data_IF_471481432265
#
_entry.id   IF_471481432265
#
_cell.length_a   1.000
_cell.length_b   1.000
_cell.length_c   1.000
_cell.angle_alpha   90.00
_cell.angle_beta   90.00
_cell.angle_gamma   90.00
#
_symmetry.space_group_name_H-M   'P 1'
#
loop_
_entity.id
_entity.type
_entity.pdbx_description
1 polymer ?
#
# COMPACT_ATOMS: atom_id res chain seq x y z
N UNK A 1 40.00 29.16 -49.89
CA UNK A 1 40.98 28.34 -49.11
C UNK A 1 40.12 27.40 -48.16
N UNK A 2 39.58 26.60 -48.69
CA UNK A 2 38.71 25.50 -47.44
C UNK A 2 38.92 23.73 -47.93
N UNK A 3 39.78 23.30 -46.75
CA UNK A 3 40.16 22.02 -47.13
C UNK A 3 39.47 21.09 -46.61
N UNK A 4 38.90 20.47 -47.56
CA UNK A 4 38.10 18.99 -47.37
C UNK A 4 38.49 18.08 -46.25
N UNK A 5 37.64 17.86 -45.56
CA UNK A 5 38.22 16.69 -44.64
C UNK A 5 37.15 15.89 -45.19
N UNK A 6 36.87 14.70 -46.06
CA UNK A 6 36.27 13.90 -46.40
C UNK A 6 36.32 12.52 -45.02
N UNK A 7 36.02 12.65 -44.49
CA UNK A 7 36.46 11.47 -43.27
C UNK A 7 35.32 9.81 -43.94
N UNK A 8 35.86 9.34 -44.74
CA UNK A 8 35.65 8.23 -44.76
C UNK A 8 35.35 7.17 -44.46
N UNK A 9 34.09 7.01 -44.34
CA UNK A 9 33.57 6.10 -42.95
C UNK A 9 33.50 4.83 -44.10
N UNK A 10 34.51 3.71 -43.36
CA UNK A 10 34.57 2.81 -44.22
C UNK A 10 33.59 1.81 -43.48
N UNK A 11 33.16 1.42 -44.31
CA UNK A 11 31.55 0.52 -44.45
C UNK A 11 31.84 -0.42 -43.38
N UNK A 12 33.03 -1.39 -43.44
CA UNK A 12 34.02 -2.14 -42.26
C UNK A 12 33.79 -2.16 -41.02
N UNK A 13 33.54 -0.73 -40.72
CA UNK A 13 33.32 -0.08 -39.22
C UNK A 13 31.46 -0.12 -38.90
N UNK A 14 31.18 0.22 -39.72
CA UNK A 14 29.24 0.40 -39.58
C UNK A 14 28.67 -0.39 -39.17
N UNK A 15 29.24 -1.51 -38.94
CA UNK A 15 28.44 -3.27 -37.59
C UNK A 15 28.89 -2.70 -37.01
N UNK A 16 30.41 -2.20 -36.62
CA UNK A 16 31.23 -2.28 -35.23
C UNK A 16 30.23 -1.04 -34.49
N UNK A 17 30.15 -0.23 -34.84
CA UNK A 17 29.17 1.15 -33.99
C UNK A 17 27.67 0.80 -33.68
N UNK A 18 27.25 -0.09 -34.75
CA UNK A 18 25.82 -0.31 -34.43
C UNK A 18 25.64 -1.35 -33.13
N UNK A 19 26.62 -2.36 -33.14
CA UNK A 19 26.90 -3.31 -32.13
C UNK A 19 27.14 -2.82 -30.66
N UNK A 20 27.66 -1.24 -30.53
CA UNK A 20 28.93 -1.00 -29.64
C UNK A 20 26.95 -0.13 -28.56
N UNK A 21 26.23 0.65 -30.15
CA UNK A 21 24.80 1.49 -30.04
C UNK A 21 24.32 0.70 -29.11
N UNK A 22 23.92 -0.58 -29.51
CA UNK A 22 22.92 -1.15 -29.16
C UNK A 22 22.94 -1.59 -27.77
N UNK A 23 24.63 -2.38 -27.61
CA UNK A 23 24.88 -2.41 -25.83
C UNK A 23 25.07 -1.38 -24.92
N UNK A 24 25.38 -0.54 -25.16
CA UNK A 24 25.02 0.66 -24.63
C UNK A 24 23.68 1.03 -24.38
N UNK A 25 22.92 1.14 -24.95
CA UNK A 25 21.71 1.34 -24.61
C UNK A 25 20.97 -0.32 -24.08
N UNK A 26 21.21 -1.34 -24.08
CA UNK A 26 20.75 -2.34 -23.22
C UNK A 26 21.49 -2.04 -21.88
N UNK A 27 22.73 -1.83 -21.58
CA UNK A 27 23.33 -1.13 -20.53
C UNK A 27 22.39 -0.35 -19.26
N UNK A 28 22.21 0.75 -20.69
CA UNK A 28 22.00 2.09 -20.08
C UNK A 28 20.17 1.69 -19.74
N UNK A 29 19.11 1.22 -20.57
CA UNK A 29 17.78 0.34 -19.81
C UNK A 29 18.06 -0.65 -19.09
N UNK A 30 18.75 -1.21 -18.93
CA UNK A 30 18.76 -2.52 -18.36
C UNK A 30 19.18 -2.11 -16.91
N UNK A 31 20.57 -1.49 -16.84
CA UNK A 31 21.35 -1.39 -15.53
C UNK A 31 20.21 0.14 -14.77
N UNK A 32 20.16 0.93 -15.37
CA UNK A 32 19.03 1.80 -14.88
C UNK A 32 17.82 1.91 -14.46
N UNK A 33 16.96 0.93 -14.86
CA UNK A 33 15.80 0.54 -14.53
C UNK A 33 15.91 -0.38 -13.23
N UNK A 34 16.92 -1.17 -13.35
CA UNK A 34 17.08 -1.98 -11.26
C UNK A 34 18.01 -1.17 -10.64
N UNK A 35 18.69 0.13 -10.66
CA UNK A 35 19.21 0.69 -9.64
C UNK A 35 18.30 2.10 -9.68
N UNK A 36 16.93 2.42 -9.80
CA UNK A 36 16.02 3.13 -9.35
C UNK A 36 15.05 2.17 -8.28
N UNK A 37 14.69 0.84 -8.55
CA UNK A 37 13.65 0.17 -7.66
C UNK A 37 14.61 -0.22 -7.20
N UNK A 38 15.96 -0.49 -6.87
CA UNK A 38 16.61 -0.53 -5.46
C UNK A 38 16.76 0.69 -4.68
N UNK A 39 17.12 1.87 -4.88
CA UNK A 39 17.12 3.18 -4.10
C UNK A 39 15.71 3.04 -3.53
N UNK A 40 14.46 2.70 -4.11
CA UNK A 40 13.60 2.92 -3.58
C UNK A 40 13.26 1.82 -2.41
N UNK A 41 13.61 0.54 -2.92
CA UNK A 41 13.45 -0.60 -1.81
C UNK A 41 14.30 -0.13 -0.10
N UNK A 42 15.62 0.33 -0.63
CA UNK A 42 16.27 0.42 1.00
C UNK A 42 16.48 1.95 1.51
N UNK A 43 15.81 3.01 0.78
CA UNK A 43 15.74 4.34 1.61
C UNK A 43 15.30 4.43 3.18
N UNK A 44 15.36 4.49 4.00
CA UNK A 44 15.37 4.91 5.62
C UNK A 44 14.89 6.48 5.47
N UNK A 45 14.40 7.16 4.19
CA UNK A 45 14.26 8.36 3.88
C UNK A 45 12.75 8.88 4.10
N UNK A 46 12.50 9.68 4.77
CA UNK A 46 11.32 10.36 5.32
C UNK A 46 11.40 11.13 3.72
N UNK A 47 10.09 11.33 4.04
CA UNK A 47 9.44 12.55 2.21
C UNK A 47 8.33 13.10 3.37
N UNK A 48 8.02 14.41 3.48
CA UNK A 48 7.11 14.96 3.81
C UNK A 48 5.92 15.18 2.47
N UNK A 49 4.76 14.99 3.22
CA UNK A 49 3.63 14.31 2.66
C UNK A 49 2.75 15.16 3.11
N UNK A 50 1.70 15.87 2.58
CA UNK A 50 -0.10 16.01 2.96
C UNK A 50 -0.39 15.29 2.82
N UNK A 51 -1.46 15.03 4.26
CA UNK A 51 -2.06 13.99 4.37
C UNK A 51 -3.71 15.18 4.98
N UNK A 52 -5.00 14.16 4.39
CA UNK A 52 -6.00 14.35 4.06
C UNK A 52 -6.64 13.31 4.84
N UNK A 53 -8.23 12.92 5.25
CA UNK A 53 -8.92 12.23 4.95
C UNK A 53 -10.40 12.35 4.56
N UNK A 54 -10.87 11.42 3.67
CA UNK A 54 -12.24 11.22 3.42
C UNK A 54 -12.86 9.80 3.85
N UNK A 55 -14.44 10.27 4.20
CA UNK A 55 -15.35 8.74 4.56
C UNK A 55 -16.00 7.84 3.53
N UNK A 56 -15.98 8.39 2.50
CA UNK A 56 -16.65 7.62 1.30
C UNK A 56 -16.87 6.23 1.53
N UNK A 57 -17.72 5.53 1.50
CA UNK A 57 -17.62 4.15 1.48
C UNK A 57 -17.94 3.84 -0.07
N UNK A 58 -17.27 2.17 -0.54
CA UNK A 58 -17.22 1.91 -1.85
C UNK A 58 -16.37 1.03 -2.09
N UNK A 59 -16.18 0.43 -3.74
CA UNK A 59 -14.73 -0.10 -4.34
C UNK A 59 -13.98 0.88 -4.06
N UNK A 60 -12.42 0.75 -3.91
CA UNK A 60 -11.68 1.53 -4.39
C UNK A 60 -10.64 1.82 -5.88
N UNK A 61 -9.92 2.13 -6.22
CA UNK A 61 -9.24 1.94 -7.41
C UNK A 61 -8.82 0.56 -7.32
N UNK A 62 -8.30 -0.38 -6.80
CA UNK A 62 -7.83 -1.49 -6.99
C UNK A 62 -8.86 -2.23 -7.07
N UNK A 63 -10.08 -2.41 -6.88
CA UNK A 63 -11.07 -3.19 -6.60
C UNK A 63 -11.62 -3.82 -5.30
N UNK A 64 -11.02 -3.60 -4.40
CA UNK A 64 -11.34 -3.70 -2.73
C UNK A 64 -12.30 -2.84 -2.13
N UNK A 65 -12.95 -3.05 -1.49
CA UNK A 65 -13.57 -2.67 -0.28
C UNK A 65 -12.73 -1.55 0.06
N UNK A 66 -13.17 -0.80 0.66
CA UNK A 66 -12.67 0.62 1.34
C UNK A 66 -12.75 -0.12 2.60
N UNK A 67 -11.80 0.51 3.69
CA UNK A 67 -11.24 -0.27 4.47
C UNK A 67 -10.93 0.77 5.70
N UNK A 68 -10.56 0.70 7.03
CA UNK A 68 -9.74 1.93 7.70
C UNK A 68 -8.10 0.94 7.91
N UNK A 69 -7.26 2.05 7.59
CA UNK A 69 -6.15 1.80 6.95
C UNK A 69 -5.71 1.62 5.32
N UNK A 70 -6.84 1.81 4.32
CA UNK A 70 -6.25 2.10 3.07
C UNK A 70 -6.03 3.70 3.20
N UNK A 71 -5.64 3.91 2.10
CA UNK A 71 -5.50 5.35 1.53
C UNK A 71 -5.20 5.60 -0.11
N UNK A 72 -6.18 6.84 0.00
CA UNK A 72 -5.49 8.00 -1.78
C UNK A 72 -4.58 8.06 -2.12
N UNK A 73 -4.59 7.92 -2.99
CA UNK A 73 -2.90 8.33 -3.16
C UNK A 73 -2.63 8.67 -4.97
N UNK A 74 -1.63 9.65 -5.31
CA UNK A 74 -1.26 9.71 -6.88
C UNK A 74 -0.31 8.39 -6.79
N UNK A 75 -1.17 7.52 -8.11
CA UNK A 75 -0.77 6.06 -8.29
C UNK A 75 0.79 6.50 -8.95
N UNK A 76 0.99 7.15 -9.88
CA UNK A 76 2.24 8.27 -10.51
C UNK A 76 3.85 8.23 -9.38
N UNK A 77 3.07 8.22 -8.29
CA UNK A 77 3.96 8.27 -7.20
C UNK A 77 4.34 7.04 -6.21
N UNK A 78 3.02 6.93 -6.10
CA UNK A 78 2.90 5.45 -5.11
C UNK A 78 2.25 4.77 -5.94
N UNK A 79 2.64 3.25 -6.51
CA UNK A 79 1.73 2.03 -7.27
C UNK A 79 0.68 1.74 -6.15
N UNK A 80 0.03 1.18 -6.52
CA UNK A 80 -1.21 0.59 -5.83
C UNK A 80 -0.60 -0.96 -4.84
N UNK A 81 -0.68 -1.10 -3.93
CA UNK A 81 -0.37 -1.98 -2.83
C UNK A 81 0.66 -1.43 -2.07
N UNK A 82 1.28 -0.21 -1.97
CA UNK A 82 2.22 0.02 -1.09
C UNK A 82 2.14 0.46 -0.14
N UNK A 83 2.96 -0.12 0.98
CA UNK A 83 2.60 0.40 2.41
C UNK A 83 3.64 1.43 3.01
N UNK A 84 2.73 2.24 3.39
CA UNK A 84 3.56 3.26 4.35
C UNK A 84 3.25 3.93 5.77
N UNK A 85 4.65 3.91 6.35
CA UNK A 85 4.32 4.12 7.94
C UNK A 85 4.52 5.93 7.81
N UNK A 86 3.61 6.16 8.41
CA UNK A 86 3.52 7.46 8.97
C UNK A 86 3.61 8.19 10.20
N UNK A 87 4.71 9.02 10.34
CA UNK A 87 5.06 9.81 11.11
C UNK A 87 4.94 11.32 11.47
N UNK A 88 4.71 12.15 12.77
CA UNK A 88 4.22 13.01 13.16
C UNK A 88 5.93 13.58 12.91
N UNK A 89 5.82 15.28 12.71
CA UNK A 89 7.13 16.11 12.63
C UNK A 89 8.16 16.20 13.75
N UNK A 90 7.90 15.01 15.17
CA UNK A 90 8.71 15.09 15.89
C UNK A 90 9.50 13.31 15.57
N UNK A 91 9.02 12.79 14.33
CA UNK A 91 9.60 11.60 14.36
C UNK A 91 8.58 10.46 15.11
N UNK A 92 7.50 10.69 15.70
CA UNK A 92 6.97 9.88 16.84
C UNK A 92 5.69 9.01 15.40
N UNK A 93 5.86 7.30 15.11
CA UNK A 93 4.62 6.63 14.73
C UNK A 93 3.16 7.09 14.70
N UNK A 94 2.31 7.62 13.60
CA UNK A 94 1.37 8.06 13.96
C UNK A 94 0.53 6.97 13.63
N UNK A 95 0.50 6.86 12.09
CA UNK A 95 -0.46 5.63 11.70
C UNK A 95 0.43 5.00 10.61
N UNK A 96 -0.17 3.74 10.09
CA UNK A 96 0.22 3.27 8.92
C UNK A 96 -0.78 3.10 7.87
N UNK A 97 -0.79 3.26 6.57
CA UNK A 97 -1.54 2.87 5.85
C UNK A 97 -0.59 2.40 4.03
N UNK A 98 -2.40 1.64 3.33
CA UNK A 98 -1.78 0.91 2.23
C UNK A 98 -2.44 1.85 0.98
N UNK A 99 -1.93 1.86 0.00
CA UNK A 99 -2.24 2.98 -1.05
C UNK A 99 -3.41 1.87 -1.75
N UNK A 100 -4.00 1.71 -2.01
CA UNK A 100 -5.68 1.12 -2.71
C UNK A 100 -6.55 2.09 -3.53
N UNK A 101 -6.16 3.27 -3.29
CA UNK A 101 -7.01 3.98 -3.64
C UNK A 101 -6.64 5.47 -4.74
N UNK A 102 -7.35 5.77 -5.66
CA UNK A 102 -7.09 7.45 -6.25
C UNK A 102 -7.72 8.70 -6.19
N UNK A 103 -8.93 8.66 -5.10
CA UNK A 103 -10.15 9.59 -5.17
C UNK A 103 -9.45 10.95 -5.68
N UNK A 104 -10.31 11.86 -6.47
CA UNK A 104 -10.41 13.08 -6.44
C UNK A 104 -8.60 13.76 -6.77
N UNK A 105 -8.51 12.84 -7.59
CA UNK A 105 -6.70 13.83 -8.38
C UNK A 105 -5.76 14.12 -7.45
N UNK A 106 -5.34 13.31 -6.73
CA UNK A 106 -4.71 14.14 -5.87
C UNK A 106 -3.20 14.27 -6.41
N UNK A 107 -2.91 15.32 -5.80
CA UNK A 107 -1.30 16.22 -6.30
C UNK A 107 -0.50 14.87 -5.76
N UNK A 108 0.86 14.90 -6.39
CA UNK A 108 2.16 14.01 -5.65
C UNK A 108 2.10 14.90 -4.70
N UNK A 109 2.59 14.19 -3.52
CA UNK A 109 3.31 14.26 -2.22
C UNK A 109 1.39 14.50 -1.23
N UNK A 110 0.99 13.92 -1.49
CA UNK A 110 -0.88 14.61 -1.11
C UNK A 110 -1.47 12.67 -1.06
N UNK A 111 -1.86 12.55 0.35
CA UNK A 111 -2.15 11.52 0.93
C UNK A 111 -3.22 11.40 1.25
N UNK A 112 -4.33 10.59 0.73
CA UNK A 112 -6.00 11.38 1.70
C UNK A 112 -6.07 9.57 2.43
N UNK A 113 -6.38 9.89 3.46
CA UNK A 113 -6.32 8.61 4.06
C UNK A 113 -7.92 8.05 4.46
N UNK A 114 -8.49 6.95 4.31
CA UNK A 114 -9.34 6.29 4.28
C UNK A 114 -10.07 6.07 5.96
N UNK A 115 -11.52 6.85 5.84
CA UNK A 115 -12.18 6.77 7.48
C UNK A 115 -13.39 6.11 7.22
N UNK A 116 -13.75 5.19 6.32
CA UNK A 116 -15.18 4.75 5.86
C UNK A 116 -16.25 5.06 6.81
N UNK A 117 -17.13 5.33 6.59
CA UNK A 117 -18.48 5.96 6.98
C UNK A 117 -18.30 7.08 8.67
N UNK A 118 -17.06 7.30 8.79
CA UNK A 118 -17.07 8.14 9.47
C UNK A 118 -16.49 9.68 9.18
N UNK A 119 -17.59 10.51 8.99
CA UNK A 119 -17.63 11.88 8.09
C UNK A 119 -17.42 12.58 9.13
N UNK A 120 -17.42 12.67 10.64
CA UNK A 120 -16.84 13.77 11.73
C UNK A 120 -15.38 13.59 11.74
N UNK A 121 -15.17 12.48 11.90
CA UNK A 121 -13.58 11.89 11.94
C UNK A 121 -12.70 12.35 10.53
N UNK A 122 -13.37 12.31 9.51
CA UNK A 122 -12.81 12.95 8.37
C UNK A 122 -12.42 14.29 8.24
N UNK A 123 -13.74 15.19 8.94
CA UNK A 123 -13.52 16.44 8.95
C UNK A 123 -12.67 17.07 9.52
N UNK A 124 -12.82 16.31 10.91
CA UNK A 124 -12.05 16.81 12.23
C UNK A 124 -10.49 16.43 11.87
N UNK A 125 -10.25 15.82 11.05
CA UNK A 125 -9.02 15.37 10.65
C UNK A 125 -7.88 16.52 10.00
N UNK A 126 -9.47 17.49 9.31
CA UNK A 126 -8.25 18.85 8.33
C UNK A 126 -7.32 18.04 7.46
N UNK A 127 -5.79 19.15 7.31
CA UNK A 127 -5.02 18.99 6.92
C UNK A 127 -3.92 18.89 7.96
N UNK A 128 -3.26 18.09 7.75
CA UNK A 128 -1.59 17.57 8.19
C UNK A 128 -0.42 17.08 7.66
N UNK A 129 0.49 17.58 7.73
CA UNK A 129 2.10 17.88 7.23
C UNK A 129 2.67 16.63 8.33
N UNK A 130 2.73 15.11 7.64
CA UNK A 130 3.66 14.18 8.16
C UNK A 130 4.71 13.59 7.36
N UNK A 131 5.47 13.06 8.01
CA UNK A 131 6.58 12.05 7.77
C UNK A 131 6.31 11.18 7.01
N UNK A 132 6.14 10.36 5.42
CA UNK A 132 5.85 9.54 5.10
C UNK A 132 7.64 8.38 4.94
N UNK A 133 7.34 7.19 5.72
CA UNK A 133 8.05 6.01 5.03
C UNK A 133 8.15 4.71 4.10
N UNK A 134 8.26 4.43 3.10
CA UNK A 134 8.08 3.36 2.26
C UNK A 134 8.55 2.46 2.91
N UNK A 135 7.41 1.29 3.78
CA UNK A 135 7.88 -0.16 4.12
C UNK A 135 7.97 -1.31 3.13
N UNK A 136 6.61 -0.93 2.27
CA UNK A 136 7.13 -1.90 0.57
C UNK A 136 6.41 -0.76 -0.61
N UNK A 137 7.40 -1.16 -1.27
CA UNK A 137 6.40 -0.20 -2.70
C UNK A 137 5.60 -1.42 -3.01
N UNK A 138 4.28 -0.82 -3.78
CA UNK A 138 3.67 -1.44 -4.41
C UNK A 138 4.24 -2.59 -5.91
N UNK A 139 3.43 -3.08 -6.31
CA UNK A 139 3.67 -4.07 -7.47
C UNK A 139 2.55 -3.02 -8.79
N UNK A 140 2.28 -2.19 -8.87
CA UNK A 140 2.09 -0.85 -10.03
C UNK A 140 0.62 -1.71 -10.67
N UNK A 141 0.60 -1.27 -12.24
CA UNK A 141 -0.68 -1.47 -12.76
C UNK A 141 0.00 -3.47 -12.65
N UNK A 142 0.75 -4.09 -12.87
CA UNK A 142 0.85 -5.59 -12.98
C UNK A 142 0.50 -6.07 -11.84
N UNK A 143 -0.25 -5.36 -10.61
CA UNK A 143 -1.04 -5.95 -9.57
C UNK A 143 0.41 -7.31 -8.94
N UNK A 144 -0.18 -7.89 -8.09
CA UNK A 144 0.95 -8.68 -7.01
C UNK A 144 1.05 -9.97 -8.01
N UNK A 145 2.29 -10.79 -7.85
CA UNK A 145 2.34 -11.85 -8.59
C UNK A 145 1.78 -12.83 -7.73
N UNK A 146 0.71 -13.82 -9.16
CA UNK A 146 -0.13 -14.24 -8.76
C UNK A 146 1.33 -15.80 -8.02
N UNK A 147 0.15 -16.09 -6.76
CA UNK A 147 1.49 -17.54 -6.58
C UNK A 147 0.85 -18.84 -7.72
N UNK A 148 2.16 -18.96 -8.23
CA UNK A 148 2.33 -20.16 -9.27
C UNK A 148 1.50 -21.27 -8.67
N UNK A 149 0.97 -21.96 -8.73
CA UNK A 149 0.26 -23.09 -8.10
C UNK A 149 1.47 -24.17 -8.79
N UNK A 150 2.38 -23.80 -8.57
CA UNK A 150 3.59 -25.02 -9.27
C UNK A 150 4.65 -25.58 -7.94
N UNK A 151 4.33 -25.39 -7.00
CA UNK A 151 5.05 -25.71 -5.77
C UNK A 151 3.91 -26.31 -4.97
N UNK A 152 3.29 -26.88 -4.74
CA UNK A 152 2.19 -28.06 -4.00
C UNK A 152 3.43 -28.97 -3.38
N UNK A 153 3.46 -28.82 -2.48
CA UNK A 153 3.58 -29.63 -0.83
C UNK A 153 4.83 -30.68 -1.56
N UNK A 154 6.47 -30.53 -1.56
CA UNK A 154 7.11 -31.37 -0.82
C UNK A 154 8.48 -31.08 0.61
N UNK A 155 6.90 -31.03 1.17
CA UNK A 155 7.85 -31.28 2.80
C UNK A 155 8.01 -32.73 2.89
N UNK A 156 9.22 -33.22 2.86
CA UNK A 156 9.47 -34.31 3.16
C UNK A 156 9.28 -34.03 4.80
N UNK A 157 8.62 -34.92 5.35
CA UNK A 157 8.36 -35.37 6.63
C UNK A 157 9.70 -36.33 6.68
N UNK A 158 10.85 -36.21 7.58
CA UNK A 158 11.72 -37.34 7.95
C UNK A 158 10.28 -38.35 9.26
N UNK A 159 10.70 -39.13 8.93
CA UNK A 159 9.70 -40.59 9.23
C UNK A 159 9.77 -40.85 10.77
N UNK A 160 8.22 -40.84 11.48
CA UNK A 160 8.15 -41.74 12.38
C UNK A 160 7.32 -42.64 12.39
N UNK A 161 6.87 -43.64 11.94
CA UNK A 161 6.15 -44.81 11.93
C UNK A 161 5.81 -45.53 13.13
N UNK A 162 4.41 -44.83 14.23
CA UNK A 162 3.94 -45.58 14.79
C UNK A 162 2.64 -46.04 14.19
N UNK A 163 2.31 -46.96 13.51
CA UNK A 163 1.29 -48.12 13.67
C UNK A 163 0.42 -48.05 14.90
N UNK A 164 -0.79 -47.59 14.86
CA UNK A 164 -1.92 -49.10 15.57
C UNK A 164 -3.39 -49.20 15.10
N UNK A 165 -3.79 -49.48 15.20
CA UNK A 165 -4.97 -50.15 14.61
C UNK A 165 -6.38 -48.90 15.10
N UNK A 166 -7.16 -49.49 14.17
CA UNK A 166 -8.56 -48.73 14.56
C UNK A 166 -9.69 -49.33 15.55
N UNK A 167 -10.71 -48.58 15.94
CA UNK A 167 -11.66 -49.11 16.17
C UNK A 167 -12.71 -48.05 15.90
N UNK A 168 -13.78 -47.97 14.74
CA UNK A 168 -15.54 -47.89 14.72
C UNK A 168 -15.90 -47.42 16.19
N UNK A 169 -16.44 -46.00 16.13
CA UNK A 169 -17.46 -46.14 17.79
C UNK A 169 -18.30 -44.83 17.10
N UNK A 170 -19.51 -45.65 16.71
CA UNK A 170 -20.88 -45.10 16.51
C UNK A 170 -21.05 -43.80 17.78
N UNK A 171 -22.04 -42.86 16.91
CA UNK A 171 -23.21 -42.36 17.81
C UNK A 171 -22.32 -40.97 19.07
N UNK A 172 -22.44 -39.93 18.58
CA UNK A 172 -23.82 -38.92 19.10
C UNK A 172 -23.83 -37.51 18.37
N UNK A 173 -24.37 -37.20 18.26
CA UNK A 173 -25.19 -35.33 17.85
C UNK A 173 -25.33 -34.95 19.25
N UNK A 174 -24.97 -33.54 19.56
CA UNK A 174 -25.78 -32.85 20.25
C UNK A 174 -25.42 -31.37 19.62
N UNK A 175 -26.59 -30.79 19.27
CA UNK A 175 -27.31 -29.72 20.04
C UNK A 175 -26.96 -28.53 20.03
N UNK A 176 -27.99 -27.70 19.02
CA UNK A 176 -28.24 -26.25 19.11
C UNK A 176 -27.95 -25.77 20.22
N UNK A 177 -26.64 -24.91 20.45
CA UNK A 177 -26.72 -24.03 21.97
C UNK A 177 -27.51 -22.63 20.99
N UNK A 178 -28.28 -22.43 21.76
CA UNK A 178 -29.29 -21.04 21.43
C UNK A 178 -28.90 -20.25 22.13
N UNK A 179 -27.99 -18.53 21.71
CA UNK A 179 -27.29 -17.67 22.50
C UNK A 179 -28.57 -16.55 22.99
N UNK A 180 -28.95 -17.12 24.00
CA UNK A 180 -30.13 -15.84 24.62
C UNK A 180 -28.99 -14.35 24.47
N UNK A 181 -29.62 -13.81 23.83
CA UNK A 181 -29.79 -12.14 23.98
C UNK A 181 -30.02 -11.39 25.49
N UNK A 182 -28.67 -11.27 26.09
CA UNK A 182 -28.91 -10.37 27.43
C UNK A 182 -28.79 -8.61 26.70
N UNK A 183 -29.88 -8.12 27.01
CA UNK A 183 -30.53 -6.77 26.53
C UNK A 183 -29.69 -6.30 27.88
N UNK A 184 -28.23 -5.54 27.73
CA UNK A 184 -28.03 -4.48 29.02
C UNK A 184 -28.26 -3.28 28.38
N UNK A 185 -29.44 -2.88 29.14
CA UNK A 185 -29.80 -1.19 28.96
C UNK A 185 -28.95 -0.19 29.72
N UNK A 186 -27.75 0.65 29.20
CA UNK A 186 -26.90 1.06 29.60
C UNK A 186 -28.06 2.39 29.98
N UNK A 187 -28.30 2.69 31.47
CA UNK A 187 -29.15 4.04 31.55
C UNK A 187 -28.17 5.08 31.59
N UNK A 188 -28.41 6.07 30.30
CA UNK A 188 -27.39 7.62 29.87
C UNK A 188 -28.25 8.53 30.93
N UNK A 189 -27.79 8.86 31.98
CA UNK A 189 -27.49 10.01 32.91
C UNK A 189 -27.48 11.15 31.92
N UNK A 190 -28.12 12.11 31.48
CA UNK A 190 -28.15 13.18 30.82
C UNK A 190 -28.22 14.77 32.18
N UNK A 191 -26.19 15.09 32.12
CA UNK A 191 -26.40 16.14 33.22
C UNK A 191 -26.00 17.21 32.36
N UNK A 192 -27.28 18.48 32.15
CA UNK A 192 -27.24 19.26 31.83
C UNK A 192 -26.55 20.59 32.39
N UNK A 193 -25.43 20.93 31.93
CA UNK A 193 -24.85 22.27 32.69
C UNK A 193 -25.50 23.41 32.24
N UNK A 194 -25.46 24.29 33.14
CA UNK A 194 -25.97 25.18 33.24
C UNK A 194 -25.50 26.50 32.27
N UNK A 195 -26.25 26.96 31.42
CA UNK A 195 -26.24 28.15 30.17
C UNK A 195 -25.35 29.51 31.08
N UNK A 196 -24.07 30.17 30.84
CA UNK A 196 -23.54 31.80 30.78
C UNK A 196 -24.39 32.39 30.24
N UNK A 197 -24.71 33.46 31.04
CA UNK A 197 -25.43 34.34 30.68
C UNK A 197 -24.62 35.73 30.61
N UNK A 198 -24.59 36.41 28.55
CA UNK A 198 -23.98 37.31 28.74
C UNK A 198 -24.69 38.74 28.66
N UNK A 199 -24.15 39.64 28.96
CA UNK A 199 -24.30 41.09 29.44
C UNK A 199 -24.38 41.91 28.00
N UNK A 200 -25.56 42.74 28.02
CA UNK A 200 -26.11 43.20 26.70
C UNK A 200 -24.79 45.06 26.93
N UNK A 201 -24.46 45.13 25.87
CA UNK A 201 -23.89 46.29 25.36
C UNK A 201 -25.10 47.01 24.09
#
# INVERSE_FOLDING_TARGET
MFTIFGHTFNWSDAWRVRILALGFLVIVLGVGSQVLVNAFASGTQLISVKVTAYASEGVMADGNWTYMGACAVPSAQFPFGTIMALYNADGTFNRQCTAEDNVGNLEYGHISLSMPGDRTGAAQWGVHYLLARLLRIGWGPAGPPRPSNSLALKIQSPGTSLAYAGKESRRRAPTRVRIAAHHTLIHFQSHRTPGHRFPPT
#
